data_IF_290089806944
#
_entry.id   IF_290089806944
#
_cell.length_a   1.000
_cell.length_b   1.000
_cell.length_c   1.000
_cell.angle_alpha   90.00
_cell.angle_beta   90.00
_cell.angle_gamma   90.00
#
_symmetry.space_group_name_H-M   'P 1'
#
loop_
_entity.id
_entity.type
_entity.pdbx_description
1 polymer ?
#
# COMPACT_ATOMS: atom_id res chain seq x y z
N UNK A 1 58.13 -41.64 16.13
CA UNK A 1 57.18 -41.77 14.60
C UNK A 1 56.09 -41.98 14.66
N UNK A 2 54.94 -40.84 14.09
CA UNK A 2 53.71 -40.90 13.38
C UNK A 2 52.86 -42.22 13.92
N UNK A 3 51.93 -41.65 14.30
CA UNK A 3 50.39 -41.81 14.46
C UNK A 3 49.62 -43.27 13.81
N UNK A 4 48.43 -43.41 14.93
CA UNK A 4 47.14 -43.60 14.80
C UNK A 4 46.02 -44.08 15.58
N UNK A 5 45.27 -44.00 16.06
CA UNK A 5 44.13 -43.08 15.37
C UNK A 5 42.74 -43.24 16.47
N UNK A 6 42.35 -42.07 17.06
CA UNK A 6 41.66 -41.82 17.80
C UNK A 6 40.23 -42.93 17.43
N UNK A 7 39.12 -43.41 18.43
CA UNK A 7 37.58 -43.18 18.80
C UNK A 7 37.26 -43.87 20.03
N UNK A 8 36.52 -43.39 21.13
CA UNK A 8 35.07 -43.54 20.14
C UNK A 8 34.27 -42.25 20.61
N UNK A 9 32.83 -42.89 19.95
CA UNK A 9 31.88 -42.65 20.55
C UNK A 9 30.68 -42.00 21.55
N UNK A 10 30.42 -40.83 21.53
CA UNK A 10 29.57 -40.00 22.95
C UNK A 10 28.28 -39.65 21.79
N UNK A 11 26.69 -40.19 22.82
CA UNK A 11 25.75 -40.13 22.72
C UNK A 11 25.08 -38.80 22.15
N UNK A 12 24.33 -38.85 21.16
CA UNK A 12 23.54 -37.25 20.77
C UNK A 12 22.27 -37.12 20.89
N UNK A 13 21.53 -36.69 21.69
CA UNK A 13 20.40 -36.42 22.08
C UNK A 13 19.64 -36.01 21.23
N UNK A 14 18.74 -36.21 20.59
CA UNK A 14 17.75 -35.98 19.61
C UNK A 14 17.22 -35.13 20.25
N UNK A 15 17.03 -33.25 19.83
CA UNK A 15 15.52 -32.41 20.09
C UNK A 15 14.71 -32.35 18.70
N UNK A 16 13.71 -32.76 19.01
CA UNK A 16 13.07 -32.81 17.81
C UNK A 16 12.34 -31.06 18.04
N UNK A 17 12.69 -30.49 16.96
CA UNK A 17 12.53 -28.94 16.58
C UNK A 17 10.99 -29.11 16.66
N UNK A 18 9.93 -28.71 17.43
CA UNK A 18 8.71 -28.23 16.57
C UNK A 18 9.00 -26.78 15.93
N UNK A 19 8.25 -27.45 14.62
CA UNK A 19 8.42 -25.87 13.60
C UNK A 19 7.36 -25.23 13.85
N UNK A 20 7.88 -23.65 14.52
CA UNK A 20 6.60 -22.69 15.23
C UNK A 20 5.79 -22.19 13.80
N UNK A 21 4.36 -22.43 13.48
CA UNK A 21 4.23 -21.59 11.88
C UNK A 21 4.16 -20.41 12.52
N UNK A 22 5.23 -19.65 11.03
CA UNK A 22 5.67 -18.52 11.47
C UNK A 22 4.33 -17.59 11.47
N UNK A 23 4.03 -16.66 11.99
CA UNK A 23 2.42 -15.78 12.34
C UNK A 23 2.71 -14.78 11.59
N UNK A 24 2.77 -14.73 10.27
CA UNK A 24 2.54 -13.59 9.18
C UNK A 24 1.66 -13.17 9.24
N UNK A 25 0.96 -13.06 10.55
CA UNK A 25 -0.17 -12.06 10.68
C UNK A 25 0.34 -10.73 10.71
N UNK A 26 0.05 -10.28 9.69
CA UNK A 26 -0.09 -8.63 9.71
C UNK A 26 -0.98 -8.43 10.73
N UNK A 27 -0.60 -7.74 11.62
CA UNK A 27 -1.79 -7.21 12.47
C UNK A 27 -2.56 -5.97 12.28
N UNK A 28 -3.18 -6.07 10.95
CA UNK A 28 -4.15 -5.76 10.93
C UNK A 28 -4.85 -4.20 11.35
N UNK A 29 -3.67 -2.97 11.34
CA UNK A 29 -3.81 -1.93 12.41
C UNK A 29 -5.68 -1.58 11.82
N UNK A 30 -6.28 -1.72 12.63
CA UNK A 30 -8.01 -1.83 12.18
C UNK A 30 -8.24 -0.18 12.58
N UNK A 31 -9.12 0.42 12.28
CA UNK A 31 -9.12 2.03 12.67
C UNK A 31 -8.69 2.87 11.77
N UNK A 32 -7.93 2.40 10.95
CA UNK A 32 -7.07 3.43 9.93
C UNK A 32 -7.75 4.39 9.70
N UNK A 33 -9.02 4.00 9.10
CA UNK A 33 -9.82 5.04 7.69
C UNK A 33 -11.52 5.52 8.41
N UNK A 34 -11.58 4.96 9.59
CA UNK A 34 -12.66 5.08 10.22
C UNK A 34 -13.57 6.83 10.52
N UNK A 35 -12.60 7.41 10.99
CA UNK A 35 -12.75 8.64 10.36
C UNK A 35 -13.28 9.39 9.51
N UNK A 36 -12.28 9.34 7.83
CA UNK A 36 -13.13 9.58 7.21
C UNK A 36 -13.67 9.22 6.12
N UNK A 37 -13.74 7.32 6.37
CA UNK A 37 -14.80 6.49 5.97
C UNK A 37 -15.97 6.83 6.93
N UNK A 38 -16.31 7.85 7.63
CA UNK A 38 -17.41 8.08 7.99
C UNK A 38 -17.98 9.62 7.55
N UNK A 39 -16.84 10.45 6.79
CA UNK A 39 -17.48 11.51 6.22
C UNK A 39 -17.52 11.28 4.79
N UNK A 40 -16.90 10.03 4.37
CA UNK A 40 -17.15 9.73 2.76
C UNK A 40 -18.51 8.64 2.54
N UNK A 41 -18.87 8.09 3.69
CA UNK A 41 -20.47 7.90 3.87
C UNK A 41 -21.70 8.45 3.82
N UNK A 42 -21.06 9.47 4.74
CA UNK A 42 -22.38 10.77 4.70
C UNK A 42 -22.15 11.86 3.37
N UNK A 43 -20.90 11.83 2.47
CA UNK A 43 -20.88 12.55 1.59
C UNK A 43 -21.49 11.37 0.39
N UNK A 44 -21.95 10.48 0.21
CA UNK A 44 -22.60 9.53 -0.18
C UNK A 44 -23.96 9.28 -0.34
N UNK A 45 -23.94 9.76 1.04
CA UNK A 45 -25.85 9.89 1.08
C UNK A 45 -25.94 9.31 2.37
N UNK A 46 -25.25 8.97 3.33
CA UNK A 46 -25.32 8.10 4.76
C UNK A 46 -25.76 8.87 5.64
N UNK A 47 -26.55 8.31 6.80
CA UNK A 47 -26.07 9.07 8.21
C UNK A 47 -25.01 9.76 8.58
N UNK A 48 -25.20 11.00 9.25
CA UNK A 48 -23.85 11.66 9.26
C UNK A 48 -23.08 11.28 10.65
N UNK A 49 -23.50 10.17 11.89
CA UNK A 49 -23.73 8.91 12.95
C UNK A 49 -23.26 7.55 12.55
N UNK A 50 -23.13 7.18 11.12
CA UNK A 50 -23.34 5.63 11.10
C UNK A 50 -22.73 4.42 12.24
N UNK A 51 -23.47 3.61 11.91
CA UNK A 51 -23.20 2.33 12.90
C UNK A 51 -21.63 2.16 13.20
N UNK A 52 -21.01 1.73 14.32
CA UNK A 52 -19.39 1.62 14.27
C UNK A 52 -19.26 0.29 13.07
N UNK A 53 -19.79 -0.63 13.08
CA UNK A 53 -20.13 -2.06 12.86
C UNK A 53 -20.50 -2.16 11.51
N UNK A 54 -20.59 -1.18 10.69
CA UNK A 54 -20.94 -0.46 9.48
C UNK A 54 -19.71 -0.13 8.91
N UNK A 55 -19.23 0.85 10.03
CA UNK A 55 -17.67 2.09 9.18
C UNK A 55 -16.94 0.68 9.29
N UNK A 56 -16.36 -0.52 10.22
CA UNK A 56 -15.92 -1.67 10.34
C UNK A 56 -15.88 -2.33 9.19
N UNK A 57 -17.07 -2.54 8.62
CA UNK A 57 -17.14 -3.67 7.79
C UNK A 57 -16.54 -2.53 6.63
N UNK A 58 -17.21 -1.87 6.35
CA UNK A 58 -16.66 -1.02 4.87
C UNK A 58 -15.32 -0.92 4.90
N UNK A 59 -14.42 -0.94 6.22
CA UNK A 59 -12.91 -0.49 6.20
C UNK A 59 -12.79 -1.79 6.09
N UNK A 60 -13.29 -2.91 6.68
CA UNK A 60 -12.36 -4.49 6.03
C UNK A 60 -12.87 -4.68 4.28
N UNK A 61 -14.00 -4.45 3.63
CA UNK A 61 -14.26 -4.00 2.24
C UNK A 61 -13.26 -3.33 1.50
N UNK A 62 -12.97 -2.17 1.90
CA UNK A 62 -12.21 -0.95 1.52
C UNK A 62 -11.09 -1.88 1.12
N UNK A 63 -9.93 -2.27 2.30
CA UNK A 63 -8.66 -3.01 2.21
C UNK A 63 -8.63 -4.23 1.66
N UNK A 64 -9.86 -4.58 1.27
CA UNK A 64 -9.46 -5.69 0.41
C UNK A 64 -9.87 -5.24 -0.97
N UNK A 65 -10.82 -4.38 -1.28
CA UNK A 65 -10.51 -3.61 -2.79
C UNK A 65 -9.07 -3.10 -3.09
N UNK A 66 -8.53 -2.68 -2.42
CA UNK A 66 -7.56 -1.92 -2.74
C UNK A 66 -6.64 -3.00 -3.02
N UNK A 67 -6.11 -3.95 -1.86
CA UNK A 67 -5.38 -5.37 -1.41
C UNK A 67 -5.41 -6.03 -3.18
N UNK A 68 -6.40 -5.93 -3.69
CA UNK A 68 -6.72 -6.84 -4.83
C UNK A 68 -6.83 -5.99 -6.28
N UNK A 69 -6.64 -4.58 -6.16
CA UNK A 69 -6.76 -3.80 -7.47
C UNK A 69 -5.40 -3.46 -7.73
N UNK A 70 -4.62 -3.56 -6.48
CA UNK A 70 -3.00 -3.31 -6.96
C UNK A 70 -2.55 -4.48 -6.97
N UNK A 71 -3.16 -5.69 -6.60
CA UNK A 71 -2.27 -6.91 -7.25
C UNK A 71 -2.54 -7.16 -8.90
N UNK A 72 -3.89 -6.78 -9.23
CA UNK A 72 -4.33 -6.63 -11.00
C UNK A 72 -3.22 -5.76 -11.13
N UNK A 73 -2.90 -4.47 -10.99
CA UNK A 73 -2.34 -3.71 -11.82
C UNK A 73 -0.64 -4.00 -11.57
N UNK A 74 -0.07 -4.59 -10.75
CA UNK A 74 1.05 -5.16 -10.48
C UNK A 74 1.13 -6.00 -11.87
N UNK A 75 0.21 -7.26 -11.94
CA UNK A 75 0.09 -7.64 -13.35
C UNK A 75 0.40 -7.44 -14.15
N UNK A 76 0.15 -6.23 -14.47
CA UNK A 76 0.11 -5.21 -15.90
C UNK A 76 1.16 -5.12 -15.82
N UNK A 77 1.93 -4.72 -14.85
CA UNK A 77 3.05 -3.72 -14.61
C UNK A 77 4.18 -4.93 -14.73
N UNK A 78 4.03 -6.15 -14.77
CA UNK A 78 4.92 -7.04 -14.73
C UNK A 78 6.40 -7.47 -15.66
N UNK A 79 5.78 -7.01 -16.96
CA UNK A 79 6.68 -6.76 -18.35
C UNK A 79 7.72 -5.71 -17.81
N UNK A 80 7.37 -4.42 -17.34
CA UNK A 80 7.97 -3.37 -16.83
C UNK A 80 8.76 -3.23 -15.79
N UNK A 81 8.35 -4.07 -15.07
CA UNK A 81 9.04 -4.00 -13.39
C UNK A 81 8.64 -2.97 -12.37
N UNK A 82 7.91 -2.29 -12.90
CA UNK A 82 7.87 -0.90 -12.23
C UNK A 82 6.70 -0.56 -11.85
N UNK A 83 5.83 -1.24 -10.96
CA UNK A 83 4.03 -0.05 -11.00
C UNK A 83 3.56 1.47 -11.20
N UNK A 84 3.35 1.94 -11.94
CA UNK A 84 2.87 3.06 -12.31
C UNK A 84 1.22 3.38 -12.37
N UNK A 85 0.90 4.47 -12.42
CA UNK A 85 -0.24 4.85 -12.43
C UNK A 85 -1.28 4.38 -13.65
N UNK A 86 -0.50 4.54 -14.71
CA UNK A 86 -1.30 4.07 -15.88
C UNK A 86 -1.43 2.68 -16.09
N UNK A 87 -1.18 1.88 -14.69
CA UNK A 87 -1.44 0.44 -14.63
C UNK A 87 -2.81 0.35 -13.89
N UNK A 88 -2.88 1.29 -13.15
CA UNK A 88 -4.44 1.55 -12.37
C UNK A 88 -5.69 2.14 -13.83
N UNK A 89 -5.19 2.92 -14.50
CA UNK A 89 -6.07 3.75 -15.84
C UNK A 89 -6.26 2.56 -17.04
N UNK A 90 -5.24 1.36 -16.81
CA UNK A 90 -5.89 0.35 -17.43
C UNK A 90 -6.78 -0.67 -17.06
N UNK A 91 -6.84 -0.71 -15.63
CA UNK A 91 -7.64 -1.72 -15.23
C UNK A 91 -9.33 -0.96 -15.32
N UNK A 92 -9.22 0.38 -15.19
CA UNK A 92 -10.42 1.58 -15.35
C UNK A 92 -10.96 1.25 -16.49
N UNK A 93 -10.27 1.04 -17.70
CA UNK A 93 -10.12 0.88 -18.79
C UNK A 93 -11.29 1.40 -19.66
N UNK A 94 -12.29 -0.02 -19.04
CA UNK A 94 -13.78 0.25 -19.94
C UNK A 94 -14.70 1.10 -19.24
N UNK A 95 -14.71 2.13 -17.75
CA UNK A 95 -15.21 2.76 -17.32
C UNK A 95 -15.07 4.03 -17.27
N UNK A 96 -15.67 4.54 -19.15
CA UNK A 96 -15.39 6.13 -18.93
C UNK A 96 -15.40 7.21 -17.54
N UNK A 97 -16.69 7.04 -17.58
CA UNK A 97 -16.54 7.77 -16.57
C UNK A 97 -15.32 8.38 -15.04
N UNK A 98 -15.33 7.10 -14.80
CA UNK A 98 -14.36 6.74 -13.64
C UNK A 98 -13.04 7.45 -14.54
N UNK A 99 -12.61 6.66 -16.00
CA UNK A 99 -11.38 7.34 -16.32
C UNK A 99 -11.54 8.55 -16.60
N UNK A 100 -12.02 9.23 -16.91
CA UNK A 100 -12.40 10.68 -17.49
C UNK A 100 -11.94 11.63 -15.92
N UNK A 101 -12.36 11.16 -15.00
CA UNK A 101 -12.07 12.07 -13.58
C UNK A 101 -10.96 11.37 -13.45
N UNK A 102 -10.02 9.85 -13.09
CA UNK A 102 -8.82 10.01 -13.05
C UNK A 102 -7.80 11.02 -14.08
N UNK A 103 -8.21 11.02 -14.95
CA UNK A 103 -7.32 12.24 -15.97
C UNK A 103 -7.57 13.70 -15.31
N UNK A 104 -8.63 13.89 -15.26
CA UNK A 104 -8.99 15.40 -14.55
C UNK A 104 -7.66 15.36 -13.52
N UNK A 105 -8.26 15.04 -12.47
CA UNK A 105 -7.41 14.49 -10.80
C UNK A 105 -6.12 14.39 -11.04
N UNK A 106 -5.19 13.71 -12.10
CA UNK A 106 -3.90 14.05 -12.48
C UNK A 106 -3.59 15.19 -12.92
N UNK A 107 -4.14 15.55 -14.06
CA UNK A 107 -3.53 16.61 -14.46
C UNK A 107 -4.26 18.00 -13.76
N UNK A 108 -4.62 17.95 -12.57
CA UNK A 108 -4.69 19.10 -11.22
C UNK A 108 -3.78 18.82 -10.41
N UNK A 109 -3.32 17.66 -10.25
CA UNK A 109 -2.30 17.31 -9.19
C UNK A 109 -0.79 18.15 -9.93
N UNK A 110 -1.20 17.57 -11.08
CA UNK A 110 0.28 18.30 -11.77
C UNK A 110 0.59 19.53 -12.25
N UNK A 111 -0.54 20.61 -12.28
CA UNK A 111 -0.60 21.89 -12.47
C UNK A 111 -0.53 22.00 -10.75
N UNK A 112 -0.82 21.73 -9.41
CA UNK A 112 -0.43 21.98 -8.32
C UNK A 112 0.90 22.01 -8.16
N UNK A 113 1.45 21.10 -8.11
CA UNK A 113 2.86 20.81 -8.24
C UNK A 113 3.91 21.65 -9.07
N UNK A 114 3.53 22.13 -9.84
CA UNK A 114 3.92 23.05 -10.58
C UNK A 114 4.18 24.16 -10.08
N UNK A 115 2.52 25.20 -9.55
CA UNK A 115 2.25 25.70 -9.16
C UNK A 115 3.12 26.11 -7.66
N UNK A 116 3.41 25.10 -7.09
CA UNK A 116 4.46 25.07 -5.92
C UNK A 116 5.61 24.99 -6.02
N UNK A 117 5.90 24.70 -7.03
CA UNK A 117 7.43 24.66 -7.46
C UNK A 117 7.84 25.96 -7.46
N UNK A 118 6.96 26.53 -8.41
CA UNK A 118 7.68 28.11 -8.62
C UNK A 118 7.62 29.25 -8.03
N UNK A 119 6.98 28.83 -6.67
CA UNK A 119 7.29 29.38 -5.63
C UNK A 119 8.70 29.17 -4.94
N UNK A 120 8.77 27.85 -4.48
CA UNK A 120 10.34 27.91 -4.24
C UNK A 120 11.51 27.97 -4.75
N UNK A 121 11.69 28.46 -6.10
CA UNK A 121 12.82 28.93 -6.82
C UNK A 121 12.83 30.18 -6.72
N UNK A 122 11.87 30.97 -6.16
CA UNK A 122 12.01 32.27 -6.31
C UNK A 122 12.53 32.47 -4.87
N UNK A 123 12.25 31.67 -3.75
CA UNK A 123 12.86 32.44 -2.41
C UNK A 123 14.50 31.19 -2.39
N UNK A 124 14.94 30.74 -3.04
CA UNK A 124 16.42 30.45 -3.34
C UNK A 124 17.18 31.59 -3.95
N UNK A 125 16.51 32.20 -4.65
CA UNK A 125 17.25 33.34 -5.79
C UNK A 125 17.03 34.35 -4.61
N UNK A 126 16.29 34.67 -3.96
CA UNK A 126 16.04 35.88 -2.91
C UNK A 126 17.06 35.63 -2.04
N UNK A 127 17.62 34.51 -1.35
CA UNK A 127 18.54 34.42 0.03
C UNK A 127 19.99 34.50 -0.45
N UNK A 128 20.53 34.44 -2.32
CA UNK A 128 21.68 34.32 -3.02
C UNK A 128 22.16 35.93 -3.10
N UNK A 129 20.87 36.84 -2.92
CA UNK A 129 21.28 37.80 -3.20
C UNK A 129 22.15 39.17 -1.89
N UNK A 130 22.59 38.59 -1.22
CA UNK A 130 23.20 38.94 -0.04
C UNK A 130 24.49 38.96 0.27
#
# INVERSE_FOLDING_TARGET
MSNSSIVPSASSKVKVGTATPSDTSFKRKRGMFQKDLQHMMYGFGDDPNPLPETVALLEDIAVEYVTDLVHKAQDVATKRGKLLTDDFLHLIRKDIPKRHRCQELLSMNEELKQARKAFEVDEEKLASTD
#
